data_IF_253095112134
#
_entry.id   IF_253095112134
#
_cell.length_a   1.000
_cell.length_b   1.000
_cell.length_c   1.000
_cell.angle_alpha   90.00
_cell.angle_beta   90.00
_cell.angle_gamma   90.00
#
_symmetry.space_group_name_H-M   'P 1'
#
loop_
_entity.id
_entity.type
_entity.pdbx_description
1 polymer ?
#
# COMPACT_ATOMS: atom_id res chain seq x y z
N UNK A 1 -27.48 -15.51 -81.48
CA UNK A 1 -27.15 -14.46 -80.93
C UNK A 1 -28.18 -14.26 -79.84
N UNK A 2 -27.38 -13.88 -78.77
CA UNK A 2 -28.18 -13.66 -77.47
C UNK A 2 -27.42 -12.57 -76.91
N UNK A 3 -27.85 -11.40 -76.46
CA UNK A 3 -27.66 -10.36 -75.92
C UNK A 3 -27.52 -10.37 -74.68
N UNK A 4 -25.96 -10.26 -73.92
CA UNK A 4 -26.01 -10.27 -72.30
C UNK A 4 -26.50 -8.60 -72.43
N UNK A 5 -27.23 -8.44 -71.06
CA UNK A 5 -27.37 -7.26 -70.59
C UNK A 5 -26.57 -6.40 -69.06
N UNK A 6 -25.52 -5.25 -69.58
CA UNK A 6 -24.66 -4.55 -68.93
C UNK A 6 -24.94 -4.22 -67.53
N UNK A 7 -24.49 -4.99 -66.38
CA UNK A 7 -24.83 -4.57 -64.94
C UNK A 7 -24.04 -3.14 -64.57
N UNK A 8 -25.20 -2.30 -64.37
CA UNK A 8 -24.51 -1.01 -63.54
C UNK A 8 -24.47 -1.18 -62.64
N UNK A 9 -22.37 -0.96 -62.51
CA UNK A 9 -22.34 -1.03 -60.71
C UNK A 9 -22.63 0.30 -60.41
N UNK A 10 -22.92 0.72 -59.50
CA UNK A 10 -23.62 1.50 -58.91
C UNK A 10 -22.65 2.32 -58.01
N UNK A 11 -22.32 3.18 -57.96
CA UNK A 11 -20.76 4.08 -57.06
C UNK A 11 -21.24 4.33 -56.04
N UNK A 12 -22.30 3.74 -55.19
CA UNK A 12 -22.80 4.28 -53.93
C UNK A 12 -22.98 3.00 -52.97
N UNK A 13 -21.62 2.53 -52.30
CA UNK A 13 -21.83 2.01 -50.57
C UNK A 13 -20.53 1.81 -50.63
N UNK A 14 -19.11 3.06 -50.07
CA UNK A 14 -17.79 2.82 -49.50
C UNK A 14 -18.38 4.09 -48.73
N UNK A 15 -19.25 3.73 -47.78
CA UNK A 15 -19.15 4.71 -46.30
C UNK A 15 -18.89 3.98 -45.18
N UNK A 16 -17.99 3.65 -44.65
CA UNK A 16 -17.58 4.05 -43.11
C UNK A 16 -17.90 2.65 -41.87
N UNK A 17 -17.26 2.12 -41.87
CA UNK A 17 -16.93 1.18 -40.59
C UNK A 17 -15.91 1.91 -40.22
N UNK A 18 -15.72 3.16 -39.81
CA UNK A 18 -15.38 3.67 -38.89
C UNK A 18 -15.42 2.73 -37.05
N UNK A 19 -14.63 2.15 -36.69
CA UNK A 19 -14.14 1.18 -35.73
C UNK A 19 -13.84 2.14 -35.06
N UNK A 20 -14.70 2.28 -33.79
CA UNK A 20 -14.49 2.96 -32.49
C UNK A 20 -13.19 2.37 -32.03
N UNK A 21 -12.22 2.48 -31.82
CA UNK A 21 -10.91 2.06 -30.46
C UNK A 21 -11.62 2.69 -29.98
N UNK A 22 -12.68 1.27 -28.73
CA UNK A 22 -13.07 2.25 -27.03
C UNK A 22 -11.15 1.97 -26.29
N UNK A 23 -10.63 2.92 -26.17
CA UNK A 23 -9.66 2.88 -25.68
C UNK A 23 -9.82 2.99 -23.87
N UNK A 24 -10.29 1.52 -23.49
CA UNK A 24 -10.50 1.29 -22.02
C UNK A 24 -8.96 1.69 -21.02
N UNK A 25 -8.97 3.24 -20.97
CA UNK A 25 -8.24 4.02 -19.71
C UNK A 25 -8.34 2.87 -18.55
N UNK A 26 -7.44 2.00 -18.39
CA UNK A 26 -6.58 1.45 -17.11
C UNK A 26 -6.88 3.00 -16.07
N UNK A 27 -8.05 3.17 -15.57
CA UNK A 27 -7.74 3.70 -14.28
C UNK A 27 -7.18 3.06 -13.05
N UNK A 28 -5.82 3.69 -13.02
CA UNK A 28 -4.86 3.44 -12.18
C UNK A 28 -5.57 4.33 -10.56
N UNK A 29 -5.65 3.29 -9.55
CA UNK A 29 -6.45 4.06 -8.29
C UNK A 29 -5.22 5.05 -7.86
N UNK A 30 -6.23 6.09 -7.89
CA UNK A 30 -5.56 7.59 -7.41
C UNK A 30 -5.59 7.10 -5.98
N UNK A 31 -4.44 7.31 -5.24
CA UNK A 31 -4.49 7.57 -4.13
C UNK A 31 -4.79 8.86 -3.43
N UNK A 32 -6.08 8.97 -2.69
CA UNK A 32 -6.30 10.14 -2.33
C UNK A 32 -5.15 10.73 -1.28
N UNK A 33 -4.82 12.64 -1.40
CA UNK A 33 -3.99 13.35 -0.58
C UNK A 33 -4.30 12.71 0.87
N UNK A 34 -5.46 12.59 1.36
CA UNK A 34 -5.90 11.93 2.62
C UNK A 34 -5.58 10.64 2.84
N UNK A 35 -5.09 9.47 1.91
CA UNK A 35 -4.49 8.60 2.26
C UNK A 35 -3.12 8.47 3.03
N UNK A 36 -2.42 9.67 2.84
CA UNK A 36 -0.89 9.62 2.88
C UNK A 36 -0.49 10.01 4.43
N UNK A 37 0.39 8.97 4.83
CA UNK A 37 0.37 9.34 6.54
C UNK A 37 1.68 9.60 6.68
N UNK A 38 2.04 10.14 8.14
CA UNK A 38 4.05 9.97 7.99
C UNK A 38 3.81 9.61 9.96
N UNK A 39 5.01 9.62 10.07
CA UNK A 39 5.21 9.30 11.85
C UNK A 39 5.00 10.31 12.92
N UNK A 40 5.06 11.34 12.21
CA UNK A 40 4.87 12.39 13.17
C UNK A 40 2.95 12.82 13.47
N UNK A 41 2.32 12.33 12.87
CA UNK A 41 1.09 12.18 12.19
C UNK A 41 0.41 10.62 13.13
N UNK A 42 0.93 10.10 13.88
CA UNK A 42 0.44 8.67 14.03
C UNK A 42 -0.05 8.79 15.37
N UNK A 43 0.60 9.34 16.30
CA UNK A 43 0.23 9.79 17.80
C UNK A 43 -0.51 10.97 18.35
N UNK A 44 -1.22 11.18 19.23
CA UNK A 44 -1.54 12.36 19.62
C UNK A 44 -0.82 13.50 20.40
N UNK A 45 -0.86 13.92 21.33
CA UNK A 45 -0.27 14.06 22.69
C UNK A 45 -0.59 13.19 23.55
N UNK A 46 0.72 12.84 24.80
CA UNK A 46 0.79 11.67 25.69
C UNK A 46 -0.22 12.17 26.36
N UNK A 47 -1.55 11.31 26.53
CA UNK A 47 -2.18 11.30 27.48
C UNK A 47 -1.85 10.07 28.99
N UNK A 48 -2.96 10.57 29.75
CA UNK A 48 -2.81 9.80 31.43
C UNK A 48 -2.46 8.45 31.08
N UNK A 49 -2.98 7.70 30.19
CA UNK A 49 -2.40 6.92 29.61
C UNK A 49 -1.53 6.29 28.88
N UNK A 50 -0.51 6.89 28.41
CA UNK A 50 0.52 6.83 27.53
C UNK A 50 0.20 7.19 26.20
N UNK A 51 0.62 6.91 25.19
CA UNK A 51 0.65 7.26 23.83
C UNK A 51 -0.70 6.86 23.19
N UNK A 52 -1.61 8.04 22.74
CA UNK A 52 -2.94 8.02 22.37
C UNK A 52 -2.46 8.21 20.62
N UNK A 53 -3.14 7.71 19.76
CA UNK A 53 -3.44 7.25 18.16
C UNK A 53 -3.98 8.92 18.00
N UNK A 54 -3.68 9.59 17.24
CA UNK A 54 -4.38 10.90 16.41
C UNK A 54 -5.57 10.53 15.94
N UNK A 55 -6.13 11.45 15.53
CA UNK A 55 -7.66 11.36 14.68
C UNK A 55 -7.38 11.37 13.46
N UNK A 56 -6.26 11.44 12.94
CA UNK A 56 -5.73 10.87 11.51
C UNK A 56 -5.81 9.28 11.38
N UNK A 57 -5.04 8.84 12.40
CA UNK A 57 -4.89 7.12 12.53
C UNK A 57 -6.09 6.68 12.21
N UNK A 58 -7.01 7.37 13.77
CA UNK A 58 -8.46 6.48 14.14
C UNK A 58 -9.34 6.51 12.87
N UNK A 59 -9.55 7.95 12.29
CA UNK A 59 -10.07 7.99 10.69
C UNK A 59 -9.52 7.24 9.51
N UNK A 60 -8.13 6.78 9.24
CA UNK A 60 -7.81 6.26 8.67
C UNK A 60 -7.93 4.63 8.74
N UNK A 61 -8.38 3.89 9.95
CA UNK A 61 -8.65 2.66 10.23
C UNK A 61 -9.48 1.63 9.47
N UNK A 62 -8.93 1.27 8.89
CA UNK A 62 -9.55 -0.16 7.90
C UNK A 62 -9.33 0.80 6.48
N UNK A 63 -8.69 1.39 6.01
CA UNK A 63 -8.50 2.01 4.66
C UNK A 63 -6.65 1.97 4.46
N UNK A 64 -7.08 2.06 3.01
CA UNK A 64 -5.79 1.80 2.51
C UNK A 64 -5.37 3.07 2.72
N UNK A 65 -3.90 3.13 3.34
CA UNK A 65 -2.56 4.35 3.33
C UNK A 65 -1.60 3.92 2.68
N UNK A 66 -1.14 5.34 2.66
CA UNK A 66 0.69 5.27 1.92
C UNK A 66 1.03 5.88 2.91
N UNK A 67 2.58 4.92 3.19
CA UNK A 67 2.99 5.30 3.97
C UNK A 67 4.82 5.45 3.57
N UNK A 68 5.76 6.52 3.82
CA UNK A 68 6.95 6.37 3.91
C UNK A 68 8.00 5.94 5.09
N UNK A 69 9.22 5.36 4.67
CA UNK A 69 10.05 5.29 5.32
C UNK A 69 11.53 4.06 5.17
N UNK A 70 11.91 3.81 6.34
CA UNK A 70 13.15 2.55 6.07
C UNK A 70 12.73 1.11 6.79
N UNK A 71 12.98 0.12 5.92
CA UNK A 71 12.71 -1.31 6.34
C UNK A 71 13.72 -1.53 7.36
N UNK A 72 13.50 -1.73 8.62
CA UNK A 72 13.94 -2.58 9.58
C UNK A 72 14.78 -3.80 9.34
N UNK A 73 15.93 -4.76 9.69
CA UNK A 73 16.46 -5.75 9.15
C UNK A 73 15.23 -6.44 9.83
N UNK A 74 15.10 -7.45 8.96
CA UNK A 74 14.12 -8.36 9.04
C UNK A 74 14.59 -9.57 10.47
N UNK A 75 13.33 -9.59 11.09
CA UNK A 75 13.42 -10.74 12.47
C UNK A 75 13.90 -11.89 11.98
N UNK A 76 13.60 -12.39 11.15
CA UNK A 76 13.59 -13.79 10.36
C UNK A 76 13.53 -13.72 8.88
N UNK A 77 14.50 -14.23 8.29
CA UNK A 77 14.49 -14.22 6.32
C UNK A 77 13.12 -14.70 6.19
N UNK A 78 12.37 -15.60 6.39
CA UNK A 78 10.91 -15.99 6.02
C UNK A 78 9.96 -15.46 6.59
N UNK A 79 10.00 -14.13 7.55
CA UNK A 79 8.88 -13.49 7.94
C UNK A 79 8.28 -12.30 6.71
N UNK A 80 6.88 -12.92 6.21
CA UNK A 80 6.26 -12.21 6.06
C UNK A 80 5.51 -10.56 6.26
N UNK A 81 6.17 -10.37 6.97
CA UNK A 81 6.11 -9.03 7.65
C UNK A 81 7.62 -8.04 8.08
N UNK A 82 7.59 -6.71 7.70
CA UNK A 82 9.01 -6.16 8.77
C UNK A 82 8.42 -5.26 9.92
N UNK A 83 9.19 -4.09 10.25
CA UNK A 83 9.15 -3.08 10.65
C UNK A 83 9.39 -1.83 9.85
N UNK A 84 8.63 -1.11 9.54
CA UNK A 84 8.61 0.34 9.11
C UNK A 84 9.29 0.94 10.11
N UNK A 85 10.57 1.78 9.81
CA UNK A 85 11.04 2.87 10.73
C UNK A 85 11.31 4.58 10.14
N UNK A 86 11.10 5.71 10.99
CA UNK A 86 11.07 6.77 10.57
C UNK A 86 12.47 6.92 10.35
N UNK A 87 13.90 6.35 10.50
CA UNK A 87 15.26 6.49 10.32
C UNK A 87 15.60 4.93 10.15
N UNK A 88 16.49 5.43 9.39
CA UNK A 88 17.50 3.64 9.43
C UNK A 88 17.77 3.21 10.71
N UNK A 89 17.75 2.58 10.43
CA UNK A 89 17.90 1.00 11.87
C UNK A 89 18.79 0.32 11.50
N UNK A 90 20.00 -0.53 12.25
CA UNK A 90 20.71 -1.21 12.01
C UNK A 90 20.20 -2.68 12.84
N UNK A 91 19.77 -2.32 14.11
CA UNK A 91 18.72 -3.53 15.00
C UNK A 91 17.29 -3.23 14.65
N UNK A 92 16.64 -4.11 14.73
CA UNK A 92 15.05 -3.98 14.83
C UNK A 92 14.71 -3.25 16.61
N UNK A 93 14.02 -2.20 16.88
CA UNK A 93 13.45 -2.20 18.01
C UNK A 93 12.12 -3.51 18.40
N UNK A 94 13.01 -4.47 19.32
CA UNK A 94 11.59 -5.14 19.91
C UNK A 94 11.01 -4.52 21.01
N UNK A 95 9.55 -4.97 20.67
CA UNK A 95 8.66 -4.16 21.90
C UNK A 95 8.40 -5.62 22.09
N UNK A 96 8.08 -5.40 23.17
CA UNK A 96 7.79 -6.84 23.95
C UNK A 96 6.23 -6.63 25.24
N UNK A 97 5.90 -5.20 25.08
CA UNK A 97 4.50 -4.46 25.55
C UNK A 97 3.99 -3.69 25.06
N UNK A 98 2.61 -2.98 25.00
CA UNK A 98 2.05 -1.87 24.68
C UNK A 98 2.99 -0.54 25.55
N UNK A 99 3.66 -0.28 27.09
CA UNK A 99 4.18 0.31 27.46
C UNK A 99 6.03 0.55 26.98
N UNK A 100 6.19 -0.39 26.31
CA UNK A 100 7.75 0.03 25.37
C UNK A 100 7.51 0.15 23.89
N UNK A 101 6.10 0.58 23.37
CA UNK A 101 6.06 0.60 21.80
C UNK A 101 6.72 1.85 21.64
N UNK A 102 7.71 2.10 20.46
CA UNK A 102 8.17 3.20 20.41
C UNK A 102 6.97 3.92 19.41
N UNK A 103 6.83 5.37 19.52
CA UNK A 103 6.25 6.35 18.64
C UNK A 103 6.57 6.52 17.21
N UNK A 104 7.55 6.09 16.80
CA UNK A 104 8.18 6.21 15.46
C UNK A 104 8.67 4.83 14.85
N UNK A 105 7.77 3.85 14.71
CA UNK A 105 7.56 2.18 13.94
C UNK A 105 6.14 2.23 13.50
N UNK A 106 5.91 0.95 12.61
CA UNK A 106 5.09 0.66 12.23
C UNK A 106 4.95 -0.61 11.45
N UNK A 107 4.22 -2.00 12.22
CA UNK A 107 4.13 -3.41 11.83
C UNK A 107 4.14 -3.17 10.15
N UNK A 108 4.63 -3.67 9.61
CA UNK A 108 4.15 -4.17 7.81
C UNK A 108 3.73 -5.22 7.56
N UNK A 109 2.96 -6.38 7.13
CA UNK A 109 2.48 -7.16 6.97
C UNK A 109 1.77 -7.53 5.36
N UNK A 110 2.65 -8.15 4.99
CA UNK A 110 2.93 -8.28 3.29
C UNK A 110 1.77 -9.38 2.61
N UNK A 111 1.04 -8.09 2.14
CA UNK A 111 0.14 -9.44 1.44
C UNK A 111 0.39 -10.47 0.37
N UNK A 112 1.54 -10.33 -0.28
CA UNK A 112 2.23 -11.12 -0.87
C UNK A 112 3.94 -11.26 -0.27
N UNK A 113 4.60 -12.44 -0.70
CA UNK A 113 6.47 -12.19 -0.39
C UNK A 113 6.95 -11.45 -1.36
N UNK A 114 7.68 -10.53 -0.37
CA UNK A 114 8.48 -9.65 -1.27
C UNK A 114 9.92 -9.76 -0.84
N UNK A 115 10.87 -9.57 -1.90
CA UNK A 115 12.38 -9.57 -1.37
C UNK A 115 12.56 -8.18 -0.61
N UNK A 116 13.39 -8.43 0.56
CA UNK A 116 13.76 -7.20 1.59
C UNK A 116 14.76 -6.47 0.81
N UNK A 117 14.31 -5.15 1.04
CA UNK A 117 15.48 -4.45 0.58
C UNK A 117 16.17 -3.65 2.06
N UNK A 118 17.37 -3.08 1.15
CA UNK A 118 18.78 -2.39 2.32
C UNK A 118 18.35 -1.30 3.10
N UNK A 119 18.37 -1.70 4.75
CA UNK A 119 17.62 -0.87 5.85
C UNK A 119 17.73 0.95 5.41
N UNK A 120 18.77 1.51 4.39
CA UNK A 120 19.02 2.32 3.80
C UNK A 120 18.40 3.07 2.78
N UNK A 121 17.44 2.65 2.71
CA UNK A 121 16.42 2.59 1.18
C UNK A 121 15.47 3.24 1.46
N UNK A 122 15.03 4.60 0.96
CA UNK A 122 13.67 4.94 1.73
C UNK A 122 12.45 4.12 0.50
N UNK A 123 11.26 3.27 1.43
CA UNK A 123 10.45 2.89 0.98
C UNK A 123 8.84 3.63 0.77
N UNK A 124 8.28 2.93 -0.16
CA UNK A 124 6.26 4.20 0.11
C UNK A 124 5.74 2.22 0.44
N UNK A 125 5.55 2.27 1.30
CA UNK A 125 4.57 1.46 1.70
C UNK A 125 2.92 1.43 1.48
N UNK A 126 2.48 0.38 1.40
CA UNK A 126 0.73 0.64 0.72
C UNK A 126 0.19 -0.78 1.08
N UNK A 127 -1.24 -0.18 2.02
CA UNK A 127 -1.71 -1.51 2.55
C UNK A 127 -3.12 -1.06 3.17
N UNK A 128 -3.53 -1.61 4.08
CA UNK A 128 -4.56 -1.30 5.05
C UNK A 128 -4.05 -1.21 6.27
N UNK A 129 -4.63 0.19 6.60
CA UNK A 129 -4.24 0.51 8.54
C UNK A 129 -4.84 0.06 9.46
N UNK A 130 -4.53 -0.43 10.79
CA UNK A 130 -4.94 -1.03 11.99
C UNK A 130 -4.38 -0.67 12.80
N UNK A 131 -5.13 -0.80 14.16
CA UNK A 131 -4.12 0.26 15.02
C UNK A 131 -5.15 -0.45 16.67
N UNK A 132 -4.55 -0.68 17.37
CA UNK A 132 -4.58 -1.04 19.27
C UNK A 132 -3.80 -2.48 19.18
N UNK A 133 -3.66 -2.77 20.36
CA UNK A 133 -2.94 -4.02 20.50
C UNK A 133 -3.32 -5.47 20.51
N UNK A 134 -2.48 -6.18 19.64
CA UNK A 134 -2.45 -7.24 18.83
C UNK A 134 -1.22 -8.18 18.54
N UNK A 135 -0.96 -9.30 19.13
CA UNK A 135 0.06 -10.14 19.05
C UNK A 135 -0.38 -11.22 17.74
N UNK A 136 0.60 -11.52 16.88
CA UNK A 136 0.44 -12.13 15.66
C UNK A 136 0.52 -13.31 16.07
N UNK A 137 -0.79 -14.97 15.69
CA UNK A 137 -0.37 -15.70 16.41
C UNK A 137 0.67 -17.29 16.27
N UNK A 138 1.09 -16.45 14.47
CA UNK A 138 2.14 -17.14 14.40
C UNK A 138 3.75 -17.32 14.68
N UNK A 139 3.49 -15.46 14.60
CA UNK A 139 5.26 -15.23 15.13
C UNK A 139 5.15 -14.85 16.73
N UNK A 140 4.20 -14.47 17.14
CA UNK A 140 4.31 -14.04 18.65
C UNK A 140 4.28 -12.37 18.55
N UNK A 141 4.86 -12.28 17.41
CA UNK A 141 5.30 -10.56 17.50
C UNK A 141 4.14 -9.27 18.03
N UNK A 142 4.33 -8.85 18.52
CA UNK A 142 2.80 -7.45 19.18
C UNK A 142 3.36 -6.58 18.57
N UNK A 143 2.36 -6.23 18.04
CA UNK A 143 2.04 -4.49 17.70
C UNK A 143 0.85 -3.61 18.17
N UNK A 144 1.04 -2.20 17.98
CA UNK A 144 -0.05 -1.18 18.46
C UNK A 144 -0.78 -0.86 17.18
N UNK A 145 0.03 -0.58 16.22
CA UNK A 145 -0.14 -0.45 14.45
C UNK A 145 0.66 -0.88 13.70
N UNK A 146 0.12 -1.24 12.43
CA UNK A 146 0.21 -1.68 11.33
C UNK A 146 -0.29 -1.63 10.09
N UNK A 147 0.34 -1.95 9.01
CA UNK A 147 -0.30 -1.92 7.63
C UNK A 147 -0.48 -3.40 7.28
N UNK A 148 -1.56 -3.85 7.06
CA UNK A 148 -1.64 -5.46 6.51
C UNK A 148 -2.34 -5.39 4.86
N UNK A 149 -2.02 -6.45 4.11
CA UNK A 149 -1.85 -6.92 3.10
C UNK A 149 -1.17 -5.64 2.27
N UNK A 150 0.07 -5.56 2.67
CA UNK A 150 0.72 -4.19 2.29
C UNK A 150 1.58 -4.74 1.18
N UNK A 151 1.91 -3.92 0.30
CA UNK A 151 3.09 -3.76 -0.66
C UNK A 151 3.92 -2.70 -0.54
N UNK A 152 5.34 -2.75 -1.25
CA UNK A 152 6.40 -1.62 -0.76
C UNK A 152 6.85 -1.80 -2.01
N UNK A 153 7.40 -0.54 -2.59
CA UNK A 153 8.24 -0.05 -3.78
C UNK A 153 9.47 0.59 -2.88
N UNK A 154 10.46 0.72 -3.73
CA UNK A 154 11.29 2.08 -3.20
C UNK A 154 11.41 3.32 -3.80
N UNK A 155 12.06 4.26 -3.22
CA UNK A 155 11.43 5.67 -3.31
C UNK A 155 12.69 6.67 -4.15
#
# INVERSE_FOLDING_TARGET
MEKLPLLHLSRRSLIGAIGTLAFAAIARPSFAADSLISFDELYGKFGVLGLEFSDKVKRLAGKDVSMKGFMAPPLKAEAQFFVLTEVPMSLCPFCSSDADWPDNIVVVYLGEKQTFVQSRQTIEVRGTLEYGSWTDPETGFFSLLRIRQAEYSVV
#
